data_IF_264636788126
#
_entry.id   IF_264636788126
#
_cell.length_a   1.000
_cell.length_b   1.000
_cell.length_c   1.000
_cell.angle_alpha   90.00
_cell.angle_beta   90.00
_cell.angle_gamma   90.00
#
_symmetry.space_group_name_H-M   'P 1'
#
loop_
_entity.id
_entity.type
_entity.pdbx_description
1 polymer ?
#
# COMPACT_ATOMS: atom_id res chain seq x y z
N UNK A 1 -35.28 4.40 -4.90
CA UNK A 1 -34.24 5.21 -4.16
C UNK A 1 -32.86 4.99 -4.45
N UNK A 2 -32.50 4.24 -4.66
CA UNK A 2 -31.03 3.22 -4.74
C UNK A 2 -31.02 3.42 -6.39
N UNK A 3 -31.92 3.14 -7.27
CA UNK A 3 -31.77 3.87 -8.86
C UNK A 3 -31.48 5.22 -9.07
N UNK A 4 -31.97 5.88 -8.54
CA UNK A 4 -31.97 7.78 -8.75
C UNK A 4 -30.18 8.00 -8.39
N UNK A 5 -30.44 7.02 -6.74
CA UNK A 5 -28.48 7.26 -6.26
C UNK A 5 -27.15 6.82 -7.30
N UNK A 6 -27.55 6.24 -8.43
CA UNK A 6 -26.50 5.60 -9.10
C UNK A 6 -26.73 6.38 -10.06
N UNK A 7 -27.64 7.21 -10.82
CA UNK A 7 -27.61 7.73 -11.95
C UNK A 7 -26.94 9.47 -11.31
N UNK A 8 -26.98 9.46 -10.49
CA UNK A 8 -25.72 10.95 -9.89
C UNK A 8 -24.58 10.97 -9.88
N UNK A 9 -24.04 9.23 -9.71
CA UNK A 9 -22.41 9.41 -9.80
C UNK A 9 -21.77 8.92 -10.82
N UNK A 10 -20.42 9.60 -10.97
CA UNK A 10 -19.61 9.93 -12.16
C UNK A 10 -19.43 8.54 -12.84
N UNK A 11 -20.05 8.79 -14.14
CA UNK A 11 -19.70 7.27 -15.20
C UNK A 11 -17.93 5.91 -15.06
N UNK A 12 -18.04 4.84 -14.77
CA UNK A 12 -16.83 4.47 -15.22
C UNK A 12 -15.98 4.49 -16.37
N UNK A 13 -14.93 4.66 -16.26
CA UNK A 13 -14.30 4.51 -17.10
C UNK A 13 -13.75 3.43 -17.51
N UNK A 14 -12.36 3.13 -18.92
CA UNK A 14 -12.03 2.33 -18.74
C UNK A 14 -10.91 0.75 -17.83
N UNK A 15 -10.51 2.08 -17.15
CA UNK A 15 -9.14 2.21 -15.87
C UNK A 15 -10.41 1.46 -14.43
N UNK A 16 -11.68 1.27 -14.76
CA UNK A 16 -12.23 1.23 -13.35
C UNK A 16 -12.94 -0.26 -13.75
N UNK A 17 -13.13 -0.79 -14.99
CA UNK A 17 -13.83 -1.94 -15.52
C UNK A 17 -12.47 -3.03 -15.88
N UNK A 18 -11.87 -2.52 -16.04
CA UNK A 18 -10.29 -3.48 -17.33
C UNK A 18 -9.97 -4.53 -16.21
N UNK A 19 -9.65 -5.50 -16.48
CA UNK A 19 -9.02 -6.73 -15.58
C UNK A 19 -7.59 -6.93 -16.50
N UNK A 20 -6.17 -6.29 -15.83
CA UNK A 20 -5.21 -6.87 -16.33
C UNK A 20 -4.90 -7.92 -16.15
N UNK A 21 -4.48 -8.65 -17.05
CA UNK A 21 -4.16 -10.32 -16.97
C UNK A 21 -2.82 -10.65 -16.07
N UNK A 22 -2.98 -11.67 -15.50
CA UNK A 22 -1.64 -12.20 -14.29
C UNK A 22 -0.90 -10.63 -13.46
N UNK A 23 -1.71 -10.56 -12.83
CA UNK A 23 -1.40 -9.79 -11.52
C UNK A 23 -1.25 -11.06 -10.27
N UNK A 24 0.32 -10.36 -10.00
CA UNK A 24 0.53 -11.05 -8.71
C UNK A 24 -0.35 -11.49 -8.09
N UNK A 25 -0.58 -12.88 -7.52
CA UNK A 25 -1.05 -13.68 -6.01
C UNK A 25 -0.23 -14.24 -5.24
N UNK A 26 -0.97 -14.49 -4.33
CA UNK A 26 -0.42 -15.37 -3.20
C UNK A 26 -0.02 -16.74 -3.61
N UNK A 27 -0.75 -17.53 -4.07
CA UNK A 27 -1.01 -18.38 -5.13
C UNK A 27 -0.13 -18.84 -6.64
N UNK A 28 0.56 -17.37 -6.93
CA UNK A 28 1.07 -17.33 -8.11
C UNK A 28 2.43 -18.27 -8.46
N UNK A 29 2.81 -18.74 -9.51
CA UNK A 29 3.99 -19.60 -9.38
C UNK A 29 5.75 -18.75 -9.64
N UNK A 30 5.44 -17.37 -9.24
CA UNK A 30 6.74 -16.25 -8.89
C UNK A 30 6.87 -16.64 -7.51
N UNK A 31 8.14 -17.00 -7.72
CA UNK A 31 9.19 -17.42 -6.75
C UNK A 31 10.14 -16.35 -6.14
N UNK A 32 10.42 -15.16 -6.98
CA UNK A 32 11.52 -14.30 -6.74
C UNK A 32 11.22 -12.81 -7.14
N UNK A 33 12.03 -11.76 -6.86
CA UNK A 33 11.12 -10.50 -7.58
C UNK A 33 12.10 -10.27 -8.82
N UNK A 34 12.72 -10.85 -9.85
CA UNK A 34 12.64 -10.87 -10.58
C UNK A 34 11.69 -11.10 -11.42
N UNK A 35 11.23 -12.29 -10.97
CA UNK A 35 10.07 -12.21 -12.06
C UNK A 35 8.95 -11.91 -11.34
N UNK A 36 8.67 -11.12 -10.60
CA UNK A 36 7.84 -9.91 -9.79
C UNK A 36 7.80 -9.16 -10.81
N UNK A 37 8.89 -8.41 -10.75
CA UNK A 37 9.02 -7.58 -12.06
C UNK A 37 8.81 -7.59 -13.72
N UNK A 38 8.95 -8.86 -13.85
CA UNK A 38 8.20 -9.31 -15.10
C UNK A 38 7.29 -9.46 -15.31
N UNK A 39 5.98 -9.94 -14.09
CA UNK A 39 4.80 -9.51 -14.16
C UNK A 39 4.47 -8.39 -14.24
N UNK A 40 5.37 -7.02 -13.32
CA UNK A 40 5.11 -5.80 -13.52
C UNK A 40 5.13 -5.00 -14.94
N UNK A 41 6.05 -5.53 -15.40
CA UNK A 41 6.28 -5.09 -16.82
C UNK A 41 5.34 -5.41 -17.72
N UNK A 42 4.66 -6.46 -17.78
CA UNK A 42 3.58 -6.93 -18.53
C UNK A 42 2.60 -6.26 -18.13
N UNK A 43 2.23 -6.07 -16.84
CA UNK A 43 0.31 -5.27 -16.07
C UNK A 43 0.68 -3.67 -16.91
N UNK A 44 1.96 -3.61 -17.02
CA UNK A 44 2.12 -2.15 -17.49
C UNK A 44 1.96 -2.25 -19.32
N UNK A 45 2.70 -2.74 -19.85
CA UNK A 45 2.40 -3.39 -21.16
C UNK A 45 0.92 -3.48 -21.58
N UNK A 46 0.26 -4.36 -21.20
CA UNK A 46 -0.76 -3.66 -20.88
C UNK A 46 -1.64 -3.13 -20.87
N UNK A 47 -1.60 -2.40 -19.76
CA UNK A 47 -2.37 -0.83 -19.15
C UNK A 47 -2.20 0.24 -20.49
N UNK A 48 -0.82 0.26 -21.23
CA UNK A 48 -0.58 0.70 -22.12
C UNK A 48 -1.55 0.69 -23.55
N UNK A 49 -1.35 -0.63 -23.57
CA UNK A 49 -2.18 -1.38 -25.13
C UNK A 49 -3.80 -1.63 -24.76
N UNK A 50 -4.16 -1.57 -23.93
CA UNK A 50 -5.50 -1.75 -23.64
C UNK A 50 -6.41 -0.86 -22.61
N UNK A 51 -5.63 0.32 -22.35
CA UNK A 51 -6.06 1.57 -21.75
C UNK A 51 -5.72 2.61 -22.03
N UNK A 52 -4.64 3.32 -22.13
CA UNK A 52 -3.62 4.23 -22.35
C UNK A 52 -4.45 4.69 -24.42
N UNK A 53 -4.37 3.64 -25.12
CA UNK A 53 -4.72 3.48 -26.07
C UNK A 53 -5.63 3.74 -26.83
N UNK A 54 -6.86 3.54 -25.87
CA UNK A 54 -8.37 3.43 -26.15
C UNK A 54 -8.88 4.57 -25.02
N UNK A 55 -8.63 5.09 -24.31
CA UNK A 55 -9.59 6.00 -24.00
C UNK A 55 -9.99 7.00 -24.84
N UNK A 56 -11.21 7.32 -24.01
CA UNK A 56 -12.31 8.11 -25.16
C UNK A 56 -11.84 9.57 -25.51
N UNK A 57 -12.50 9.94 -26.56
CA UNK A 57 -11.95 12.04 -26.51
C UNK A 57 -12.08 12.55 -24.95
N UNK A 58 -13.03 12.23 -24.61
CA UNK A 58 -13.29 13.31 -23.66
C UNK A 58 -12.45 12.99 -22.26
N UNK A 59 -11.99 11.95 -22.38
CA UNK A 59 -10.76 11.54 -21.48
C UNK A 59 -9.36 11.74 -21.78
N UNK A 60 -9.40 12.68 -22.99
CA UNK A 60 -7.92 13.14 -23.58
C UNK A 60 -7.61 14.54 -22.75
N UNK A 61 -8.32 14.33 -21.46
CA UNK A 61 -8.35 15.96 -20.90
C UNK A 61 -6.50 16.06 -20.64
N UNK A 62 -6.05 17.46 -19.83
CA UNK A 62 -4.34 17.47 -19.30
C UNK A 62 -4.80 17.17 -18.26
N UNK A 63 -5.46 16.96 -17.28
CA UNK A 63 -5.26 16.43 -15.80
C UNK A 63 -5.66 15.11 -15.89
N UNK A 64 -5.39 13.69 -16.85
CA UNK A 64 -5.57 12.36 -16.50
C UNK A 64 -4.53 11.63 -16.82
N UNK A 65 -3.80 10.91 -15.73
CA UNK A 65 -3.00 9.88 -15.85
C UNK A 65 -2.49 8.97 -17.23
N UNK A 66 -3.51 8.84 -17.02
CA UNK A 66 -4.08 7.79 -18.95
C UNK A 66 -3.56 8.21 -20.20
N UNK A 67 -3.63 9.51 -20.42
CA UNK A 67 -3.42 10.48 -21.20
C UNK A 67 -2.07 10.85 -21.12
N UNK A 68 -1.54 10.17 -22.28
CA UNK A 68 -0.14 10.35 -22.70
C UNK A 68 -0.01 11.96 -23.10
N UNK A 69 1.72 12.51 -22.17
CA UNK A 69 1.58 13.74 -22.23
C UNK A 69 0.58 15.10 -21.90
N UNK A 70 0.30 14.89 -21.08
CA UNK A 70 -1.24 15.26 -19.67
C UNK A 70 -0.21 15.86 -19.04
N UNK A 71 -0.47 16.56 -18.07
CA UNK A 71 0.48 17.43 -17.15
C UNK A 71 0.46 15.96 -15.85
N UNK A 72 -0.76 15.07 -15.64
CA UNK A 72 -0.37 14.23 -14.77
C UNK A 72 0.25 12.53 -15.40
N UNK A 73 0.82 12.42 -16.51
CA UNK A 73 1.67 11.94 -17.19
C UNK A 73 2.36 11.32 -16.12
N UNK A 74 2.53 10.47 -15.71
CA UNK A 74 3.45 9.30 -14.38
C UNK A 74 5.13 9.72 -15.31
N UNK A 75 5.42 9.69 -16.33
CA UNK A 75 6.45 9.08 -17.06
C UNK A 75 6.73 10.61 -17.58
N UNK A 76 6.55 11.75 -17.41
CA UNK A 76 6.39 13.01 -17.78
C UNK A 76 7.94 13.51 -16.78
N UNK A 77 8.05 12.86 -16.08
CA UNK A 77 9.05 13.66 -15.09
C UNK A 77 10.39 12.46 -15.04
N UNK A 78 10.70 11.39 -15.98
CA UNK A 78 11.93 10.78 -16.55
C UNK A 78 11.42 9.54 -15.43
N UNK A 79 10.97 9.46 -14.74
CA UNK A 79 10.82 7.62 -13.56
C UNK A 79 9.66 7.69 -13.79
N UNK A 80 9.09 6.57 -13.94
CA UNK A 80 7.60 6.24 -13.45
C UNK A 80 7.87 5.37 -12.01
N UNK A 81 7.48 6.20 -10.90
CA UNK A 81 7.40 5.93 -9.53
C UNK A 81 6.06 5.08 -9.06
N UNK A 82 4.89 4.77 -10.20
CA UNK A 82 4.38 3.36 -10.05
C UNK A 82 4.97 2.45 -9.81
N UNK A 83 6.10 1.73 -10.22
CA UNK A 83 6.66 0.71 -10.31
C UNK A 83 7.39 0.60 -9.48
N UNK A 84 7.79 -0.47 -9.16
CA UNK A 84 8.79 -1.02 -7.95
C UNK A 84 10.30 -0.51 -8.53
N UNK A 85 10.73 0.40 -7.63
CA UNK A 85 12.02 0.95 -7.96
C UNK A 85 13.20 0.15 -6.77
N UNK A 86 14.43 0.08 -7.71
CA UNK A 86 15.52 -0.08 -6.58
C UNK A 86 16.54 0.67 -6.77
N UNK A 87 16.98 1.49 -5.34
CA UNK A 87 18.02 2.58 -5.22
C UNK A 87 19.57 1.56 -4.55
N UNK A 88 20.54 1.44 -5.34
CA UNK A 88 21.77 0.08 -5.22
C UNK A 88 22.52 1.66 -4.32
N UNK A 89 23.18 0.52 -3.32
CA UNK A 89 24.78 1.63 -3.21
C UNK A 89 25.87 0.18 -2.59
N UNK A 90 26.87 1.35 -3.43
CA UNK A 90 28.41 0.62 -3.53
C UNK A 90 29.05 -0.59 -2.30
N UNK A 91 28.64 -0.23 -1.21
CA UNK A 91 28.83 -0.67 0.04
C UNK A 91 27.54 -0.45 0.63
N UNK A 92 26.41 -0.87 1.17
CA UNK A 92 25.21 -0.58 1.61
C UNK A 92 25.30 -0.88 3.20
N UNK A 93 25.14 -0.08 3.65
CA UNK A 93 25.37 -0.19 5.48
C UNK A 93 24.02 -1.12 6.02
N UNK A 94 23.25 -1.06 4.95
CA UNK A 94 21.68 -1.69 5.43
C UNK A 94 20.71 -1.79 3.89
N UNK A 95 19.87 -2.48 4.54
CA UNK A 95 18.39 -2.81 3.60
C UNK A 95 17.31 -1.92 3.94
N UNK A 96 16.38 -1.34 3.15
CA UNK A 96 15.40 -0.66 3.60
C UNK A 96 14.03 -0.83 2.43
N UNK A 97 13.23 -1.64 3.10
CA UNK A 97 12.15 -1.97 1.63
C UNK A 97 11.06 -0.77 2.20
N UNK A 98 10.22 -0.19 1.31
CA UNK A 98 9.87 0.93 1.60
C UNK A 98 7.96 0.15 0.81
N UNK A 99 6.87 0.79 1.45
CA UNK A 99 5.99 -0.17 1.72
C UNK A 99 4.95 1.04 1.44
N UNK A 100 4.20 1.20 0.67
CA UNK A 100 3.17 2.34 0.53
C UNK A 100 1.73 2.13 0.81
N UNK A 101 0.88 3.10 0.87
CA UNK A 101 -0.36 2.45 1.42
C UNK A 101 -1.40 1.95 0.43
N UNK A 102 -2.43 1.78 1.14
CA UNK A 102 -3.66 1.20 -0.10
C UNK A 102 -4.06 2.45 -0.94
N UNK A 103 -4.27 2.41 -2.42
CA UNK A 103 -4.73 2.81 -3.58
C UNK A 103 -3.44 3.91 -3.87
N UNK A 104 -2.25 4.10 -3.10
CA UNK A 104 -1.14 4.84 -3.19
C UNK A 104 -0.10 4.01 -4.37
N UNK A 105 0.63 4.43 -4.43
CA UNK A 105 2.56 3.53 -5.69
C UNK A 105 3.57 4.21 -4.37
N UNK A 106 4.37 3.22 -5.33
CA UNK A 106 5.82 3.66 -4.65
C UNK A 106 6.54 5.03 -4.63
N UNK A 107 5.95 6.05 -5.37
CA UNK A 107 6.00 7.24 -5.65
C UNK A 107 5.98 7.90 -4.22
N UNK A 108 4.97 7.70 -3.48
CA UNK A 108 4.90 8.45 -2.07
C UNK A 108 5.88 8.48 -0.84
N UNK A 109 6.29 6.97 -0.93
CA UNK A 109 8.21 6.80 -0.19
C UNK A 109 9.35 7.14 -0.95
N UNK A 110 9.14 7.36 -1.99
CA UNK A 110 10.40 7.91 -2.85
C UNK A 110 11.80 9.03 -2.00
N UNK A 111 10.68 10.01 -1.95
CA UNK A 111 11.35 10.93 -1.39
C UNK A 111 12.31 10.59 0.02
N UNK A 112 11.68 9.68 0.78
CA UNK A 112 12.31 9.26 1.87
C UNK A 112 13.65 8.16 1.45
N UNK A 113 13.27 7.20 0.33
CA UNK A 113 14.32 6.37 -0.27
C UNK A 113 15.30 7.15 -0.28
N UNK A 114 15.03 8.05 -1.50
CA UNK A 114 16.70 8.75 -2.07
C UNK A 114 17.07 8.96 -0.73
N UNK A 115 16.70 9.79 0.33
CA UNK A 115 17.60 10.70 1.34
C UNK A 115 17.75 9.18 2.13
N UNK A 116 17.50 7.99 2.30
CA UNK A 116 17.70 7.17 3.03
C UNK A 116 19.19 6.48 2.44
N UNK A 117 18.65 6.43 0.75
CA UNK A 117 20.13 6.10 0.07
C UNK A 117 21.02 6.46 0.00
N UNK A 118 21.05 8.15 -0.31
CA UNK A 118 21.99 8.90 0.38
C UNK A 118 22.69 9.12 1.28
N UNK A 119 22.05 8.45 2.59
CA UNK A 119 22.80 8.04 3.51
C UNK A 119 23.41 6.19 3.75
N UNK A 120 23.57 5.56 2.30
CA UNK A 120 24.32 4.69 1.97
C UNK A 120 23.42 3.45 2.40
N UNK A 121 21.99 3.72 2.55
CA UNK A 121 21.34 2.31 2.39
C UNK A 121 20.58 1.91 0.82
N UNK A 122 20.61 0.40 0.95
CA UNK A 122 19.93 -0.25 -0.37
C UNK A 122 18.66 -0.29 -0.15
N UNK A 123 17.94 0.52 -1.69
CA UNK A 123 16.64 1.03 -0.93
C UNK A 123 15.39 0.25 -1.84
N UNK A 124 14.67 -0.45 -1.92
CA UNK A 124 13.72 -1.18 -2.58
C UNK A 124 12.67 -0.73 -2.10
N UNK A 125 11.54 0.58 -2.79
CA UNK A 125 10.85 0.77 -3.26
C UNK A 125 9.53 -0.27 -3.92
N UNK A 126 8.47 -1.15 -3.33
CA UNK A 126 7.86 -1.93 -3.81
C UNK A 126 6.94 -1.85 -4.30
N UNK A 127 5.99 -1.95 -5.32
CA UNK A 127 4.79 -1.72 -5.85
C UNK A 127 3.62 -2.56 -5.49
N UNK A 128 2.92 -2.62 -5.00
CA UNK A 128 1.66 -3.62 -4.48
C UNK A 128 0.75 -4.15 -5.25
N UNK A 129 0.82 -5.69 -5.59
CA UNK A 129 -0.01 -5.82 -6.66
C UNK A 129 -1.39 -5.27 -6.29
N UNK A 130 -1.78 -5.14 -7.08
CA UNK A 130 -3.50 -4.55 -7.58
C UNK A 130 -2.76 -2.75 -7.99
N UNK A 131 -2.24 -2.02 -7.37
CA UNK A 131 -1.20 -0.53 -7.30
C UNK A 131 -0.24 -0.39 -8.44
N UNK A 132 -0.60 0.98 -8.86
CA UNK A 132 0.40 1.30 -9.93
C UNK A 132 -0.12 1.59 -11.30
N UNK A 133 -0.76 0.68 -11.80
CA UNK A 133 -1.58 0.50 -13.05
C UNK A 133 -2.87 1.29 -13.51
N UNK A 134 -4.17 0.34 -12.78
CA UNK A 134 -5.46 0.73 -12.98
C UNK A 134 -6.47 0.81 -11.64
N UNK A 135 -6.90 1.93 -11.21
CA UNK A 135 -7.75 1.67 -10.10
C UNK A 135 -8.47 0.27 -10.05
N UNK A 136 -9.20 -0.17 -10.79
CA UNK A 136 -9.48 -2.01 -11.30
C UNK A 136 -8.91 -2.78 -10.73
N UNK A 137 -7.64 -2.62 -10.76
CA UNK A 137 -6.74 -3.97 -9.95
C UNK A 137 -6.90 -3.93 -8.55
N UNK A 138 -7.98 -3.34 -7.44
CA UNK A 138 -8.22 -3.03 -6.14
C UNK A 138 -9.28 -3.78 -6.28
N UNK A 139 -9.97 -4.08 -7.36
CA UNK A 139 -11.63 -4.95 -7.35
C UNK A 139 -11.04 -6.45 -6.73
N UNK A 140 -10.04 -6.96 -6.72
CA UNK A 140 -9.79 -8.45 -7.03
C UNK A 140 -8.89 -8.31 -6.03
N UNK A 141 -7.95 -7.64 -5.69
CA UNK A 141 -6.39 -7.61 -4.73
C UNK A 141 -7.08 -8.43 -3.59
N UNK A 142 -6.13 -9.13 -2.82
CA UNK A 142 -6.42 -9.95 -1.45
C UNK A 142 -5.22 -8.68 -0.74
N UNK A 143 -5.24 -8.67 0.85
CA UNK A 143 -4.36 -8.74 1.80
C UNK A 143 -3.01 -9.52 1.52
N UNK A 144 -3.28 -10.84 1.26
CA UNK A 144 -2.43 -11.73 1.35
C UNK A 144 -1.73 -11.73 0.23
N UNK A 145 -1.92 -11.53 -0.96
CA UNK A 145 -1.27 -11.11 -2.50
C UNK A 145 -0.07 -10.15 -1.51
N UNK A 146 -0.67 -8.71 -1.36
CA UNK A 146 0.06 -7.94 -0.49
C UNK A 146 1.21 -8.76 0.48
N UNK A 147 0.74 -9.23 1.20
CA UNK A 147 1.47 -9.90 1.91
C UNK A 147 2.63 -10.81 1.48
N UNK A 148 2.51 -11.67 0.61
CA UNK A 148 3.15 -12.55 0.32
C UNK A 148 3.89 -11.82 -0.77
N UNK A 149 3.94 -10.25 -1.84
CA UNK A 149 4.96 -9.63 -2.18
C UNK A 149 6.13 -8.90 -1.29
N UNK A 150 5.64 -8.91 -0.14
CA UNK A 150 6.45 -8.21 0.94
C UNK A 150 7.85 -9.29 1.42
N UNK A 151 7.01 -10.71 1.23
CA UNK A 151 7.68 -11.62 1.76
C UNK A 151 9.31 -11.88 0.39
N UNK A 152 8.47 -11.84 -0.69
CA UNK A 152 9.41 -11.54 -2.06
C UNK A 152 10.73 -10.86 -2.12
N UNK A 153 9.78 -9.38 -1.55
CA UNK A 153 10.53 -7.96 -1.71
C UNK A 153 11.63 -8.44 -0.39
N UNK A 154 11.59 -9.15 0.72
CA UNK A 154 12.49 -9.16 2.01
C UNK A 154 13.50 -10.34 1.65
N UNK A 155 13.17 -11.01 1.02
CA UNK A 155 14.16 -12.67 0.38
C UNK A 155 15.04 -11.72 -0.52
N UNK A 156 14.51 -11.21 -1.38
CA UNK A 156 15.74 -10.70 -2.38
C UNK A 156 16.31 -9.55 -1.49
N UNK A 157 16.51 -8.29 -0.43
CA UNK A 157 17.11 -7.67 0.03
C UNK A 157 18.12 -8.69 0.96
N UNK A 158 17.68 -9.56 1.78
CA UNK A 158 18.80 -10.70 2.41
C UNK A 158 19.44 -11.03 1.40
N UNK A 159 19.03 -11.68 0.17
CA UNK A 159 20.10 -12.50 -0.91
C UNK A 159 20.86 -11.49 -1.39
N UNK A 160 20.76 -9.99 -1.53
CA UNK A 160 21.97 -8.95 -2.24
C UNK A 160 22.69 -8.45 -0.98
N UNK A 161 21.88 -8.34 0.47
CA UNK A 161 22.20 -8.00 1.30
C UNK A 161 23.00 -8.80 2.67
N UNK A 162 23.64 -10.20 2.26
CA UNK A 162 23.79 -11.13 3.01
C UNK A 162 24.77 -10.62 4.22
N UNK A 163 24.30 -10.67 5.89
CA UNK A 163 24.78 -10.28 6.92
C UNK A 163 24.73 -8.67 7.07
N UNK A 164 23.72 -7.63 6.18
CA UNK A 164 23.38 -6.78 6.92
C UNK A 164 21.81 -6.69 7.24
N UNK A 165 21.86 -5.30 7.98
CA UNK A 165 20.37 -5.32 8.65
C UNK A 165 19.71 -4.80 7.77
N UNK A 166 17.81 -5.24 7.93
CA UNK A 166 17.34 -4.97 6.95
C UNK A 166 15.87 -4.13 7.91
N UNK A 167 15.87 -3.03 7.30
CA UNK A 167 14.67 -2.19 7.85
C UNK A 167 13.11 -2.01 7.26
N UNK A 168 11.94 -2.27 7.78
CA UNK A 168 10.90 -2.15 7.07
C UNK A 168 10.78 -0.65 7.27
N UNK A 169 9.79 0.35 5.72
CA UNK A 169 9.50 1.23 6.60
C UNK A 169 7.89 1.08 5.37
N UNK A 170 6.99 1.11 6.48
CA UNK A 170 5.38 1.36 5.88
C UNK A 170 4.35 2.37 6.33
N UNK A 171 4.19 3.50 4.85
CA UNK A 171 2.61 4.00 5.51
C UNK A 171 1.19 3.50 4.90
N UNK A 172 0.70 3.70 6.28
CA UNK A 172 -0.61 3.35 6.04
C UNK A 172 -0.95 1.79 6.27
N UNK A 173 -2.09 1.40 4.62
CA UNK A 173 -1.76 0.25 4.74
C UNK A 173 -0.56 -0.56 4.84
N UNK A 174 0.72 -0.17 4.33
CA UNK A 174 2.19 -0.64 4.53
C UNK A 174 2.81 -0.70 5.68
N UNK A 175 2.10 0.12 6.28
CA UNK A 175 2.40 0.12 7.91
C UNK A 175 1.91 -1.33 8.78
N UNK A 176 0.60 -1.29 8.35
CA UNK A 176 0.00 -2.77 8.72
C UNK A 176 0.53 -3.60 7.73
N UNK A 177 1.29 -3.90 6.63
CA UNK A 177 1.46 -4.78 5.74
C UNK A 177 3.37 -5.22 6.41
N UNK A 178 3.75 -4.26 7.08
CA UNK A 178 5.10 -4.27 7.82
C UNK A 178 4.95 -5.35 9.53
N UNK A 179 4.13 -4.37 10.02
CA UNK A 179 3.54 -5.42 11.38
C UNK A 179 2.88 -6.96 11.28
N UNK A 180 2.35 -7.23 10.25
CA UNK A 180 2.03 -8.71 9.56
C UNK A 180 3.64 -9.43 9.17
N UNK A 181 4.50 -8.69 8.70
CA UNK A 181 5.29 -9.78 8.59
C UNK A 181 6.56 -9.95 9.45
N UNK A 182 6.48 -8.70 10.50
CA UNK A 182 7.30 -8.92 11.88
C UNK A 182 7.00 -10.48 12.45
N UNK A 183 5.31 -10.45 12.64
CA UNK A 183 4.64 -11.04 12.78
C UNK A 183 4.69 -12.77 12.19
N UNK A 184 4.92 -12.69 11.72
CA UNK A 184 5.06 -13.98 10.30
C UNK A 184 6.28 -14.72 10.74
N UNK A 185 7.10 -14.03 10.96
CA UNK A 185 8.62 -14.09 11.52
C UNK A 185 9.14 -15.06 12.72
N UNK A 186 7.46 -14.31 13.95
CA UNK A 186 8.03 -15.34 14.50
C UNK A 186 7.28 -17.20 14.30
N UNK A 187 6.37 -16.76 13.48
CA UNK A 187 5.88 -18.05 13.12
C UNK A 187 6.93 -18.92 12.53
N UNK A 188 7.64 -18.21 11.45
CA UNK A 188 8.67 -18.76 10.19
C UNK A 188 9.78 -18.54 10.50
N UNK A 189 11.14 -19.63 10.76
CA UNK A 189 12.30 -18.61 11.19
C UNK A 189 13.15 -18.93 9.81
N UNK A 190 12.45 -18.98 8.88
CA UNK A 190 13.28 -19.34 7.19
C UNK A 190 13.09 -17.97 6.77
N UNK A 191 11.62 -16.80 7.22
CA UNK A 191 11.76 -15.34 6.97
C UNK A 191 13.02 -14.61 7.33
N UNK A 192 13.43 -13.76 5.85
CA UNK A 192 14.21 -12.47 6.75
C UNK A 192 14.28 -11.77 8.30
N UNK A 193 14.95 -12.17 9.22
CA UNK A 193 14.44 -10.76 10.24
C UNK A 193 14.49 -9.79 9.66
N UNK A 194 13.61 -8.59 10.29
CA UNK A 194 13.73 -6.91 10.25
C UNK A 194 14.35 -6.81 11.49
N UNK A 195 15.49 -5.57 11.24
CA UNK A 195 15.61 -4.78 12.46
C UNK A 195 15.45 -4.04 12.94
N UNK A 196 14.50 -3.26 12.66
CA UNK A 196 13.46 -2.25 13.17
C UNK A 196 12.32 -1.84 11.63
N UNK A 197 11.49 -1.86 12.30
CA UNK A 197 10.62 -0.79 11.60
C UNK A 197 9.73 1.09 11.31
N UNK A 198 9.77 1.43 10.90
CA UNK A 198 9.46 2.85 10.91
C UNK A 198 7.91 2.65 10.73
N UNK A 199 7.37 3.36 11.31
CA UNK A 199 5.45 2.98 10.92
C UNK A 199 5.04 4.86 10.60
N UNK A 200 4.76 4.79 9.89
CA UNK A 200 3.90 6.13 9.25
C UNK A 200 2.28 6.48 9.14
N UNK A 201 1.36 6.59 9.93
CA UNK A 201 0.01 6.47 10.28
C UNK A 201 -0.13 4.84 9.51
N UNK A 202 -0.20 4.07 11.05
CA UNK A 202 -0.19 2.65 9.97
C UNK A 202 -1.62 2.30 10.31
N UNK A 203 -2.28 1.88 9.68
CA UNK A 203 -3.78 1.32 9.07
C UNK A 203 -4.03 0.33 10.37
N UNK A 204 -3.87 0.31 11.79
CA UNK A 204 -4.34 -0.52 12.51
C UNK A 204 -5.24 -0.44 13.35
N UNK A 205 -6.06 0.43 12.82
CA UNK A 205 -7.72 -0.13 13.30
C UNK A 205 -9.17 0.95 12.38
N UNK A 206 -9.33 -0.12 11.80
CA UNK A 206 -10.54 -0.14 11.22
C UNK A 206 -11.29 -0.69 11.78
N UNK A 207 -12.59 0.27 11.87
CA UNK A 207 -13.51 0.27 12.31
C UNK A 207 -14.71 -1.06 12.04
N UNK A 208 -15.07 -2.03 12.80
CA UNK A 208 -16.06 -3.05 12.22
C UNK A 208 -17.15 -2.50 11.62
N UNK A 209 -17.68 -1.31 11.76
CA UNK A 209 -18.42 -0.98 10.99
C UNK A 209 -18.52 -0.37 9.64
N UNK A 210 -17.43 0.34 9.75
CA UNK A 210 -16.91 0.03 7.80
C UNK A 210 -16.47 -0.75 7.41
N UNK A 211 -16.68 -2.15 7.62
CA UNK A 211 -16.10 -3.58 7.53
C UNK A 211 -17.67 -4.10 6.96
N UNK A 212 -19.08 -3.92 7.78
CA UNK A 212 -20.00 -3.99 7.76
C UNK A 212 -20.94 -3.30 6.51
N UNK A 213 -20.67 -2.30 5.98
CA UNK A 213 -20.77 -1.27 4.92
C UNK A 213 -20.37 -1.61 3.86
N UNK A 214 -19.28 -2.58 3.54
CA UNK A 214 -18.75 -3.12 2.33
C UNK A 214 -19.29 -4.12 2.01
N UNK A 215 -20.14 -5.06 3.02
CA UNK A 215 -20.43 -6.54 3.10
C UNK A 215 -22.06 -6.45 2.23
N UNK A 216 -22.62 -4.98 2.72
CA UNK A 216 -23.68 -4.59 1.95
C UNK A 216 -23.44 -4.27 0.46
N UNK A 217 -22.53 -3.83 0.42
CA UNK A 217 -22.28 -3.36 -1.30
C UNK A 217 -21.58 -4.77 -1.63
N UNK A 218 -20.89 -5.45 -1.37
CA UNK A 218 -20.80 -7.10 -2.07
C UNK A 218 -22.31 -7.62 -2.63
N UNK A 219 -23.07 -7.52 -1.73
CA UNK A 219 -24.78 -8.24 -2.45
C UNK A 219 -25.28 -7.39 -3.48
N UNK A 220 -25.17 -6.24 -3.19
CA UNK A 220 -25.35 -5.55 -4.30
C UNK A 220 -24.43 -5.68 -5.80
N UNK A 221 -23.09 -6.04 -6.10
CA UNK A 221 -22.77 -6.24 -7.19
C UNK A 221 -23.55 -7.38 -7.46
N UNK A 222 -23.78 -8.16 -7.23
CA UNK A 222 -24.85 -9.31 -7.92
C UNK A 222 -25.28 -8.90 -9.05
N UNK A 223 -26.22 -7.98 -9.06
CA UNK A 223 -27.11 -6.97 -10.14
C UNK A 223 -26.51 -6.85 -11.30
N UNK A 224 -24.96 -6.43 -11.67
CA UNK A 224 -24.12 -6.51 -12.22
C UNK A 224 -23.62 -4.72 -12.69
N UNK A 225 -23.86 -3.89 -11.42
CA UNK A 225 -23.88 -2.83 -11.23
C UNK A 225 -22.51 -2.52 -10.77
N UNK A 226 -21.76 -2.02 -11.96
CA UNK A 226 -20.22 -1.62 -11.85
C UNK A 226 -19.23 -0.95 -10.71
N UNK A 227 -20.90 0.14 -10.87
CA UNK A 227 -20.77 1.53 -9.96
C UNK A 227 -21.00 1.20 -8.29
N UNK A 228 -21.18 0.59 -8.20
CA UNK A 228 -21.15 -0.28 -6.72
C UNK A 228 -19.86 -1.04 -6.12
N UNK A 229 -19.36 -1.44 -7.25
CA UNK A 229 -18.02 -2.06 -6.68
C UNK A 229 -17.29 -0.45 -6.18
N UNK A 230 -17.11 0.55 -6.16
CA UNK A 230 -16.97 1.97 -5.76
C UNK A 230 -17.25 2.65 -4.44
N UNK A 231 -16.51 2.75 -3.55
CA UNK A 231 -17.04 3.75 -2.19
C UNK A 231 -16.47 5.34 -3.00
N UNK A 232 -15.91 5.74 -4.04
CA UNK A 232 -15.60 7.11 -4.31
C UNK A 232 -15.21 6.61 -6.28
N UNK A 233 -15.93 7.32 -6.87
CA UNK A 233 -15.43 6.97 -8.58
C UNK A 233 -14.66 8.64 -9.02
N UNK A 234 -13.65 9.03 -9.34
CA UNK A 234 -13.28 10.35 -9.46
C UNK A 234 -12.48 10.73 -10.30
N UNK A 235 -12.17 11.42 -11.13
CA UNK A 235 -10.86 11.92 -12.45
C UNK A 235 -9.79 11.63 -11.65
N UNK A 236 -8.93 10.37 -12.65
CA UNK A 236 -7.84 10.03 -12.19
C UNK A 236 -6.26 11.34 -12.68
N UNK A 237 -7.12 12.20 -11.91
CA UNK A 237 -5.60 13.72 -11.72
C UNK A 237 -4.41 13.21 -11.34
N UNK A 238 -4.17 12.44 -9.95
CA UNK A 238 -2.83 11.72 -9.51
C UNK A 238 -2.16 11.38 -10.41
N UNK A 239 -0.76 11.25 -10.54
CA UNK A 239 -0.06 10.58 -11.36
C UNK A 239 0.27 9.32 -11.06
N UNK A 240 0.21 9.12 -9.51
CA UNK A 240 0.93 8.03 -8.87
C UNK A 240 -0.44 7.56 -7.79
N UNK A 241 -1.48 7.99 -7.49
CA UNK A 241 -2.25 7.60 -6.33
C UNK A 241 -3.86 7.21 -7.09
N UNK A 242 -4.24 6.40 -7.10
CA UNK A 242 -5.40 5.87 -7.39
C UNK A 242 -6.69 7.29 -7.15
N UNK A 243 -7.08 8.03 -7.58
CA UNK A 243 -8.28 8.96 -7.21
C UNK A 243 -9.24 8.56 -6.59
N UNK A 244 -9.92 7.27 -7.60
CA UNK A 244 -10.78 6.05 -7.53
C UNK A 244 -10.69 5.19 -6.03
N UNK A 245 -11.45 4.72 -5.51
CA UNK A 245 -11.31 4.34 -4.23
C UNK A 245 -12.53 2.67 -4.17
N UNK A 246 -11.85 1.42 -4.87
CA UNK A 246 -12.49 0.07 -4.57
C UNK A 246 -12.77 0.24 -2.91
N UNK A 247 -14.22 -0.57 -2.79
CA UNK A 247 -14.91 -0.80 -1.87
C UNK A 247 -13.82 -1.88 -1.55
N UNK A 248 -13.49 -3.07 -2.24
CA UNK A 248 -12.64 -4.27 -2.25
C UNK A 248 -11.64 -3.66 -1.10
N UNK A 249 -10.47 -2.29 -1.18
CA UNK A 249 -9.19 -2.00 -1.39
C UNK A 249 -9.90 -1.63 0.69
N UNK A 250 -10.84 -1.47 0.82
CA UNK A 250 -11.23 -1.07 2.44
C UNK A 250 -11.47 -2.04 3.06
N UNK A 251 -12.10 -3.20 2.23
CA UNK A 251 -12.35 -4.41 2.92
C UNK A 251 -10.98 -4.90 3.21
N UNK A 252 -10.05 -4.56 2.38
CA UNK A 252 -8.53 -5.77 2.39
C UNK A 252 -8.00 -4.92 3.85
N UNK A 253 -7.68 -3.34 3.66
CA UNK A 253 -7.10 -2.75 5.05
C UNK A 253 -8.08 -3.52 6.20
N UNK A 254 -9.64 -3.35 6.42
CA UNK A 254 -9.88 -4.04 7.09
C UNK A 254 -9.17 -5.39 7.86
N UNK A 255 -9.28 -5.87 6.95
CA UNK A 255 -8.90 -7.74 6.90
C UNK A 255 -7.67 -8.02 7.95
N UNK A 256 -6.63 -6.90 7.08
CA UNK A 256 -5.09 -7.43 7.60
C UNK A 256 -5.00 -6.70 8.66
N UNK A 257 -6.08 -5.76 8.85
CA UNK A 257 -5.83 -5.00 10.71
C UNK A 257 -6.50 -6.35 11.79
N UNK A 258 -7.86 -6.57 11.47
CA UNK A 258 -7.92 -7.49 12.21
C UNK A 258 -7.31 -8.66 12.23
N UNK A 259 -6.73 -9.13 11.24
CA UNK A 259 -5.61 -10.35 11.42
C UNK A 259 -4.38 -9.94 12.21
N UNK A 260 -4.16 -9.10 12.11
CA UNK A 260 -2.99 -8.24 12.44
C UNK A 260 -2.74 -8.43 14.22
N UNK A 261 -4.31 -7.51 14.34
CA UNK A 261 -4.50 -7.43 16.08
C UNK A 261 -4.59 -9.23 16.74
N UNK A 262 -5.59 -9.92 15.78
CA UNK A 262 -5.88 -10.98 16.39
C UNK A 262 -4.25 -11.95 16.47
N UNK A 263 -3.51 -11.52 15.57
CA UNK A 263 -2.08 -12.29 15.68
C UNK A 263 -0.79 -12.00 16.91
N UNK A 264 -0.73 -10.14 16.87
CA UNK A 264 -0.53 -9.99 18.11
C UNK A 264 -1.04 -10.20 19.24
N UNK A 265 -2.54 -10.27 19.73
CA UNK A 265 -3.21 -10.82 21.07
C UNK A 265 -2.43 -12.37 21.06
N UNK A 266 -2.50 -12.95 20.15
CA UNK A 266 -1.92 -14.51 20.51
C UNK A 266 -0.53 -14.77 20.63
N UNK A 267 0.21 -13.25 20.20
CA UNK A 267 1.60 -13.83 20.29
C UNK A 267 1.83 -13.05 21.89
N UNK A 268 0.97 -11.84 22.24
CA UNK A 268 1.14 -11.14 23.79
C UNK A 268 0.93 -12.02 24.75
N UNK A 269 -0.33 -12.99 24.45
CA UNK A 269 -0.77 -14.49 25.34
C UNK A 269 -0.05 -15.47 25.41
N UNK A 270 0.95 -15.39 24.67
CA UNK A 270 1.99 -16.58 24.45
C UNK A 270 3.50 -16.13 25.17
N UNK A 271 3.31 -14.96 25.44
CA UNK A 271 5.12 -14.23 25.67
C UNK A 271 5.51 -14.03 24.42
N UNK A 272 5.58 -14.27 22.60
CA UNK A 272 6.45 -14.81 22.10
C UNK A 272 7.04 -13.14 21.64
N UNK A 273 6.31 -11.92 21.62
CA UNK A 273 6.49 -10.82 21.34
C UNK A 273 7.64 -10.42 21.87
N UNK A 274 9.39 -11.42 22.63
CA UNK A 274 10.03 -11.04 23.05
C UNK A 274 11.12 -10.66 21.52
N UNK A 275 10.96 -11.23 20.65
CA UNK A 275 11.68 -11.26 19.26
C UNK A 275 11.05 -10.19 18.28
N UNK A 276 9.86 -9.68 18.40
CA UNK A 276 9.07 -8.47 17.68
C UNK A 276 10.41 -7.51 17.60
N UNK A 277 10.09 -6.81 16.33
CA UNK A 277 11.17 -5.89 16.17
C UNK A 277 10.89 -4.38 16.86
N UNK A 278 12.30 -3.84 17.12
CA UNK A 278 11.45 -2.46 17.47
C UNK A 278 10.97 -1.41 16.42
N UNK A 279 10.04 -0.99 17.10
CA UNK A 279 8.58 0.03 16.71
C UNK A 279 9.34 1.23 16.53
N UNK A 280 9.65 2.06 15.40
CA UNK A 280 9.48 3.35 15.73
C UNK A 280 7.99 4.24 15.20
N UNK A 281 6.71 4.78 15.36
CA UNK A 281 5.78 5.12 14.93
C UNK A 281 5.48 6.33 15.04
N UNK A 282 4.76 6.51 13.78
CA UNK A 282 4.60 8.41 13.74
C UNK A 282 3.35 8.54 13.54
N UNK A 283 2.38 9.52 14.01
CA UNK A 283 0.88 9.53 13.85
C UNK A 283 0.47 10.86 14.22
N UNK A 284 -0.24 11.18 12.83
CA UNK A 284 -1.04 12.61 13.03
C UNK A 284 -2.11 12.06 13.91
N UNK A 285 -1.98 13.39 14.59
CA UNK A 285 -3.37 13.51 15.73
C UNK A 285 -5.12 14.49 14.36
N UNK A 286 -3.92 14.77 13.56
CA UNK A 286 -5.69 14.81 12.76
C UNK A 286 -5.90 14.37 11.11
N UNK A 287 -5.36 12.93 11.27
CA UNK A 287 -5.21 11.83 10.67
C UNK A 287 -6.52 11.93 10.31
N UNK A 288 -7.16 12.04 8.83
CA UNK A 288 -8.71 11.62 8.91
C UNK A 288 -9.01 10.19 8.63
N UNK A 289 -8.11 9.26 8.47
CA UNK A 289 -8.09 8.06 7.99
C UNK A 289 -7.81 6.88 9.03
N UNK A 290 -7.05 7.05 9.57
CA UNK A 290 -5.95 6.18 11.08
C UNK A 290 -6.58 7.16 12.39
N UNK A 291 -6.81 6.80 13.74
CA UNK A 291 -7.21 7.23 14.03
C UNK A 291 -6.09 6.64 15.38
N UNK A 292 -5.58 8.07 15.64
CA UNK A 292 -4.47 7.50 17.42
C UNK A 292 -4.53 6.80 18.25
N UNK A 293 -6.12 6.70 18.92
CA UNK A 293 -6.00 5.80 19.69
C UNK A 293 -6.02 4.28 19.00
N UNK A 294 -6.13 4.12 18.14
CA UNK A 294 -6.24 2.69 17.02
C UNK A 294 -4.84 2.33 17.27
N UNK A 295 -3.93 3.27 16.92
CA UNK A 295 -2.42 2.69 16.63
C UNK A 295 -1.70 2.34 18.00
N UNK A 296 -2.43 3.16 19.22
CA UNK A 296 -2.03 2.90 20.67
C UNK A 296 -2.49 1.18 21.03
N UNK A 297 -3.90 1.24 21.30
CA UNK A 297 -4.83 0.11 21.55
C UNK A 297 -4.55 -1.37 20.26
N UNK A 298 -4.09 -0.84 19.03
CA UNK A 298 -3.47 -1.90 18.01
C UNK A 298 -2.07 -2.83 17.85
N UNK A 299 -1.48 -1.54 18.47
CA UNK A 299 0.11 -2.41 18.56
C UNK A 299 0.67 -1.96 19.76
N UNK A 300 0.10 -0.62 20.19
CA UNK A 300 1.63 -0.07 21.25
C UNK A 300 1.32 -0.71 22.47
N UNK A 301 0.15 -1.10 22.83
CA UNK A 301 -0.61 -1.66 24.15
C UNK A 301 -0.09 -3.18 23.99
N UNK A 302 0.56 -3.82 23.81
CA UNK A 302 0.89 -5.17 23.50
C UNK A 302 2.75 -5.26 23.30
N UNK A 303 3.34 -4.23 23.34
CA UNK A 303 4.66 -4.12 22.89
C UNK A 303 5.27 -3.17 23.97
N UNK A 304 5.94 -4.50 24.82
CA UNK A 304 6.27 -4.03 26.49
C UNK A 304 7.58 -3.99 27.01
N UNK A 305 8.36 -3.21 25.40
CA UNK A 305 10.30 -2.77 25.39
C UNK A 305 10.28 -1.69 25.01
N UNK A 306 11.38 -1.06 26.11
CA UNK A 306 11.78 0.63 26.25
C UNK A 306 11.86 1.39 24.88
N UNK A 307 12.45 0.30 23.79
CA UNK A 307 12.75 0.47 22.46
C UNK A 307 11.79 0.56 21.50
N UNK A 308 10.36 0.79 21.60
CA UNK A 308 9.76 0.86 21.08
C UNK A 308 9.03 2.78 21.14
N UNK A 309 8.98 2.81 20.55
CA UNK A 309 8.72 4.72 20.01
C UNK A 309 7.29 4.95 19.44
N UNK A 310 6.77 5.80 20.01
CA UNK A 310 5.40 6.42 19.26
C UNK A 310 5.42 8.07 19.15
N UNK A 311 5.83 8.31 18.14
CA UNK A 311 5.78 9.94 18.17
C UNK A 311 4.04 10.45 17.63
N UNK A 312 4.00 11.10 18.12
CA UNK A 312 2.56 11.63 18.26
C UNK A 312 2.76 13.25 17.96
N UNK A 313 1.82 13.63 16.50
CA UNK A 313 2.43 14.68 16.13
C UNK A 313 1.13 15.75 15.76
N UNK A 314 1.03 16.91 16.11
CA UNK A 314 -0.18 17.72 15.89
C UNK A 314 0.57 18.95 14.63
N UNK A 315 -0.43 18.91 13.48
CA UNK A 315 -0.19 19.94 12.56
C UNK A 315 -0.67 21.41 13.20
N UNK A 316 -0.51 21.95 13.73
CA UNK A 316 -1.10 23.22 13.99
C UNK A 316 -1.57 24.30 13.20
N UNK A 317 -2.87 24.40 12.96
CA UNK A 317 -3.31 25.14 11.92
C UNK A 317 -3.36 26.66 12.07
N UNK A 318 -2.69 27.40 12.83
CA UNK A 318 -2.74 28.97 13.05
C UNK A 318 -1.76 29.34 11.89
N UNK A 319 -1.89 29.04 11.07
CA UNK A 319 -1.60 30.15 9.85
C UNK A 319 -2.38 31.56 10.32
N UNK A 320 -2.12 32.54 11.32
CA UNK A 320 -1.90 33.90 11.78
C UNK A 320 -1.46 34.56 10.02
N UNK A 321 -2.98 34.94 9.57
CA UNK A 321 -2.34 35.92 8.89
C UNK A 321 -2.33 37.48 9.59
N UNK A 322 -1.35 37.81 10.27
CA UNK A 322 -1.46 38.96 10.91
C UNK A 322 -0.22 39.68 10.18
N UNK A 323 -0.95 40.56 9.24
CA UNK A 323 -0.65 41.91 9.15
C UNK A 323 -1.22 42.37 7.70
#
# INVERSE_FOLDING_TARGET
MVVVSLENRPDVNLWHTIDLEGEYSADSPVADLKEYLAVETRLFQQMEQRVMARISPEARGPLNRYNRGSLTDPVRWGTDWNRTFELTAAQPAAGVLLLHGMSDGPYSLRALGRRLNAQGAWVLGLRLPGHGTVPSGLLHVTWEDMAASVRLAMRHLRERLPGRPVFLVGYSTGGALAVAYALACLDDESLPEVEKMVLISPALGVSRLAALSVWQARMSRWLGLEKLAWNSIQPEYNAYKYNSFAINAGHQVYRLADAVRERLEAAHQSGDLSRFPPVLAFQSVVDATVSTPAVITGLFNFLDRPDHELIVFDINRTWNSGS
#
